data_IF_677134179515
#
_entry.id   IF_677134179515
#
_cell.length_a   1.000
_cell.length_b   1.000
_cell.length_c   1.000
_cell.angle_alpha   90.00
_cell.angle_beta   90.00
_cell.angle_gamma   90.00
#
_symmetry.space_group_name_H-M   'P 1'
#
loop_
_entity.id
_entity.type
_entity.pdbx_description
1 polymer ?
#
# COMPACT_ATOMS: atom_id res chain seq x y z
N UNK A 1 10.07 -11.27 -16.40
CA UNK A 1 9.72 -11.59 -14.83
C UNK A 1 9.58 -9.49 -15.06
N UNK A 2 9.03 -9.16 -14.29
CA UNK A 2 8.19 -7.88 -13.80
C UNK A 2 9.34 -7.09 -13.49
N UNK A 3 9.66 -6.21 -13.79
CA UNK A 3 10.75 -5.01 -13.32
C UNK A 3 10.51 -4.58 -11.68
N UNK A 4 11.29 -4.35 -10.84
CA UNK A 4 11.04 -4.22 -9.78
C UNK A 4 11.83 -2.85 -9.17
N UNK A 5 11.48 -1.52 -8.72
CA UNK A 5 11.98 -0.22 -8.61
C UNK A 5 12.58 -0.25 -6.99
N UNK A 6 13.90 -0.03 -6.68
CA UNK A 6 14.03 0.44 -5.37
C UNK A 6 13.22 1.65 -4.70
N UNK A 7 11.93 1.64 -4.46
CA UNK A 7 11.45 2.92 -4.24
C UNK A 7 11.10 2.94 -2.92
N UNK A 8 11.37 4.01 -2.08
CA UNK A 8 11.07 4.39 -0.51
C UNK A 8 9.96 5.65 -0.52
N UNK A 9 8.95 4.99 -0.19
CA UNK A 9 7.87 5.91 -0.31
C UNK A 9 7.53 5.79 1.40
N UNK A 10 6.62 6.45 1.95
CA UNK A 10 5.51 6.21 3.16
C UNK A 10 4.64 5.46 2.25
N UNK A 11 4.13 4.08 3.40
CA UNK A 11 3.42 3.51 3.53
C UNK A 11 2.17 3.40 4.53
N UNK A 12 1.20 4.05 4.71
CA UNK A 12 0.09 3.59 5.69
C UNK A 12 -0.55 1.79 5.30
N UNK A 13 -0.77 0.95 6.26
CA UNK A 13 -1.04 -0.70 6.05
C UNK A 13 -1.64 -0.75 7.00
N UNK A 14 -3.39 -1.26 6.65
CA UNK A 14 -4.02 -2.12 7.27
C UNK A 14 -4.12 -3.47 7.08
N UNK A 15 -4.05 -4.01 7.88
CA UNK A 15 -4.54 -5.49 8.38
C UNK A 15 -6.16 -5.85 8.22
N UNK A 16 -7.03 -6.70 7.12
CA UNK A 16 -8.38 -6.73 6.80
C UNK A 16 -9.00 -8.07 7.08
N UNK A 17 -9.59 -8.17 7.85
CA UNK A 17 -10.66 -9.04 7.92
C UNK A 17 -12.06 -9.17 7.55
N UNK A 18 -12.57 -9.37 6.41
CA UNK A 18 -13.79 -9.16 5.90
C UNK A 18 -14.00 -7.76 5.62
N UNK A 19 -14.50 -7.07 6.29
CA UNK A 19 -14.90 -5.58 5.95
C UNK A 19 -14.26 -5.13 7.34
N UNK A 20 -13.51 -5.74 8.10
CA UNK A 20 -12.89 -5.17 9.00
C UNK A 20 -11.48 -5.11 9.57
N UNK A 21 -11.43 -3.98 9.91
CA UNK A 21 -9.67 -3.54 9.60
C UNK A 21 -9.47 -3.66 11.57
N UNK A 22 -8.35 -4.86 11.70
CA UNK A 22 -8.19 -5.26 13.31
C UNK A 22 -6.86 -4.77 13.36
N UNK A 23 -6.09 -3.98 12.54
CA UNK A 23 -4.48 -3.79 13.11
C UNK A 23 -3.79 -2.60 11.75
N UNK A 24 -3.61 -1.29 12.13
CA UNK A 24 -3.01 -0.74 11.15
C UNK A 24 -1.22 -0.76 11.75
N UNK A 25 -0.56 0.10 10.84
CA UNK A 25 0.49 0.72 11.34
C UNK A 25 1.33 1.62 9.82
N UNK A 26 2.43 1.88 10.00
CA UNK A 26 2.98 2.95 9.09
C UNK A 26 4.24 2.02 8.27
N UNK A 27 5.02 2.64 7.43
CA UNK A 27 6.56 1.91 7.22
C UNK A 27 6.90 2.62 6.31
N UNK A 28 7.59 1.96 5.12
CA UNK A 28 8.25 2.57 4.13
C UNK A 28 8.15 1.47 3.20
N UNK A 29 7.94 1.62 1.43
CA UNK A 29 7.89 1.02 0.99
C UNK A 29 9.58 0.47 0.21
N UNK A 30 10.10 -0.79 0.30
CA UNK A 30 11.64 -0.94 -0.16
C UNK A 30 11.63 -1.03 -1.70
N UNK A 31 10.49 -2.15 -2.30
CA UNK A 31 10.78 -2.20 -3.76
C UNK A 31 9.39 -2.58 -4.35
N UNK A 32 9.48 -2.23 -5.47
CA UNK A 32 7.89 -2.53 -5.98
C UNK A 32 8.36 -3.06 -7.17
N UNK A 33 7.09 -3.88 -7.60
CA UNK A 33 6.52 -4.05 -9.35
C UNK A 33 5.05 -3.90 -9.66
N UNK A 34 4.70 -4.53 -10.46
CA UNK A 34 3.36 -4.80 -10.72
C UNK A 34 2.74 -5.54 -10.32
N UNK A 35 3.63 -6.73 -10.11
CA UNK A 35 2.89 -7.91 -9.02
C UNK A 35 2.92 -7.56 -7.46
N UNK A 36 4.15 -6.92 -6.88
CA UNK A 36 4.19 -7.05 -5.57
C UNK A 36 4.77 -5.74 -5.05
N UNK A 37 5.00 -5.80 -3.74
CA UNK A 37 5.40 -4.45 -2.89
C UNK A 37 6.21 -4.99 -1.81
N UNK A 38 6.95 -4.90 -1.31
CA UNK A 38 7.26 -5.04 0.00
C UNK A 38 7.58 -4.06 0.73
N UNK A 39 7.45 -3.96 2.08
CA UNK A 39 7.54 -2.72 2.80
C UNK A 39 7.94 -3.17 3.86
N UNK A 40 7.97 -2.30 5.27
CA UNK A 40 8.47 -2.00 6.34
C UNK A 40 7.46 -2.47 7.50
N UNK A 41 7.66 -3.27 8.59
CA UNK A 41 6.22 -3.28 9.08
C UNK A 41 7.05 -3.70 10.42
N UNK A 42 6.21 -3.15 11.61
CA UNK A 42 6.59 -3.05 13.45
C UNK A 42 6.02 -3.76 13.82
N UNK A 43 4.78 -4.69 13.12
CA UNK A 43 4.45 -6.52 13.93
C UNK A 43 4.32 -7.13 12.72
N UNK A 44 4.64 -8.30 13.33
CA UNK A 44 4.74 -9.41 12.29
C UNK A 44 3.52 -9.85 11.77
N UNK A 45 3.64 -9.94 10.58
CA UNK A 45 2.37 -10.31 10.08
C UNK A 45 2.27 -11.66 9.52
N UNK A 46 0.90 -12.16 9.04
CA UNK A 46 1.10 -13.57 8.53
C UNK A 46 0.80 -13.67 7.24
N UNK A 47 1.62 -15.21 6.82
CA UNK A 47 1.11 -14.77 5.58
C UNK A 47 -0.01 -15.11 5.25
N UNK A 48 -1.20 -14.68 4.07
CA UNK A 48 -1.80 -15.10 3.87
C UNK A 48 -2.99 -14.00 4.23
N UNK A 49 -2.68 -12.94 5.02
CA UNK A 49 -3.36 -11.77 5.82
C UNK A 49 -3.81 -11.07 4.23
N UNK A 50 -4.85 -10.73 4.64
CA UNK A 50 -5.57 -9.56 4.12
C UNK A 50 -5.04 -8.58 4.03
N UNK A 51 -4.33 -7.77 3.46
CA UNK A 51 -3.78 -6.41 3.49
C UNK A 51 -4.54 -5.06 2.64
N UNK A 52 -4.47 -3.74 3.01
CA UNK A 52 -4.76 -2.43 2.28
C UNK A 52 -3.28 -1.93 2.69
N UNK A 53 -3.15 -1.12 1.81
CA UNK A 53 -2.03 -0.53 1.57
C UNK A 53 -2.43 0.90 1.00
N UNK A 54 -1.86 2.20 1.36
CA UNK A 54 -1.83 3.29 0.96
C UNK A 54 -0.20 3.81 1.04
N UNK A 55 0.21 4.34 -0.23
CA UNK A 55 1.79 4.68 -0.30
C UNK A 55 1.31 5.87 -0.84
N UNK A 56 2.14 6.67 -0.20
CA UNK A 56 2.26 8.36 -0.99
C UNK A 56 3.31 8.25 -2.33
N UNK A 57 2.32 8.67 -3.42
CA UNK A 57 3.02 8.93 -4.44
C UNK A 57 3.44 9.87 -4.75
N UNK A 58 4.57 10.07 -5.34
CA UNK A 58 5.21 11.10 -5.80
C UNK A 58 5.18 11.72 -7.11
N UNK A 59 3.63 11.61 -7.77
CA UNK A 59 3.56 12.22 -8.81
C UNK A 59 2.19 13.46 -7.92
N UNK A 60 1.94 14.30 -8.82
CA UNK A 60 0.55 15.19 -8.80
C UNK A 60 -0.13 15.13 -9.51
N UNK A 61 -1.26 15.31 -9.29
CA UNK A 61 -1.98 15.33 -10.66
C UNK A 61 -2.81 17.02 -10.44
N UNK A 62 -2.37 17.84 -11.47
CA UNK A 62 -2.47 19.08 -11.76
C UNK A 62 -1.45 19.98 -11.03
N UNK A 63 -0.24 19.43 -10.37
CA UNK A 63 0.82 19.71 -9.36
C UNK A 63 -0.04 20.86 -8.32
N UNK A 64 -1.12 20.18 -8.11
CA UNK A 64 -1.95 20.39 -6.72
C UNK A 64 -2.13 19.33 -5.99
N UNK A 65 -2.57 18.84 -6.52
CA UNK A 65 -3.33 17.30 -5.29
C UNK A 65 -2.07 16.15 -5.78
N UNK A 66 -1.67 15.96 -4.32
CA UNK A 66 -1.03 14.82 -4.27
C UNK A 66 -2.02 13.71 -4.52
N UNK A 67 -1.30 12.48 -4.79
CA UNK A 67 -1.58 11.19 -4.91
C UNK A 67 -1.50 10.12 -4.09
N UNK A 68 -2.46 9.30 -4.23
CA UNK A 68 -1.83 7.89 -2.65
C UNK A 68 -2.32 6.77 -3.97
N UNK A 69 -1.10 5.84 -3.88
CA UNK A 69 -1.31 4.59 -4.65
C UNK A 69 -2.30 3.53 -3.58
N UNK A 70 -3.04 3.06 -3.80
CA UNK A 70 -4.18 2.22 -2.47
C UNK A 70 -4.05 0.55 -3.49
N UNK A 71 -3.11 0.21 -2.81
CA UNK A 71 -3.54 -1.82 -3.37
C UNK A 71 -3.99 -2.54 -2.04
N UNK A 72 -4.65 -3.40 -2.61
CA UNK A 72 -5.23 -4.64 -1.99
C UNK A 72 -4.09 -5.88 -2.21
N UNK A 73 -4.42 -6.59 -1.42
CA UNK A 73 -3.82 -7.44 -1.28
C UNK A 73 -3.29 -8.87 -0.09
N UNK A 74 -2.37 -9.88 0.08
CA UNK A 74 -1.94 -10.20 0.72
C UNK A 74 -0.82 -9.89 1.28
N UNK A 75 -0.36 -11.15 2.30
CA UNK A 75 1.12 -11.07 2.44
C UNK A 75 1.38 -12.43 2.09
N UNK A 76 2.62 -12.62 1.09
CA UNK A 76 2.88 -13.69 0.68
C UNK A 76 4.22 -14.25 1.16
N UNK A 77 4.99 -12.93 2.03
CA UNK A 77 6.48 -13.74 2.43
C UNK A 77 6.80 -12.47 3.75
N UNK A 78 7.01 -13.04 4.85
CA UNK A 78 7.23 -12.20 5.98
C UNK A 78 8.18 -12.40 6.66
N UNK A 79 8.95 -11.61 7.14
CA UNK A 79 10.23 -11.59 7.78
C UNK A 79 9.96 -10.67 8.77
N UNK A 80 10.77 -10.48 10.08
CA UNK A 80 11.03 -9.45 11.30
C UNK A 80 11.38 -8.44 10.72
N UNK A 81 10.67 -7.55 10.35
CA UNK A 81 10.12 -6.06 10.34
C UNK A 81 10.11 -5.64 8.80
N UNK A 82 9.91 -7.05 7.97
CA UNK A 82 8.96 -6.62 6.57
C UNK A 82 8.52 -7.83 6.17
N UNK A 83 7.75 -7.28 5.08
CA UNK A 83 6.56 -8.08 5.15
C UNK A 83 6.38 -8.18 3.13
N UNK A 84 6.36 -9.05 2.24
CA UNK A 84 5.95 -8.93 0.83
C UNK A 84 4.28 -8.86 0.57
N UNK A 85 3.55 -7.76 0.01
CA UNK A 85 2.50 -7.81 -0.28
C UNK A 85 2.13 -8.90 -1.92
N UNK A 86 1.33 -9.21 -2.00
CA UNK A 86 1.02 -9.47 -3.71
C UNK A 86 -0.02 -8.63 -3.86
N UNK A 87 0.14 -7.59 -4.94
CA UNK A 87 -1.36 -7.17 -5.64
C UNK A 87 -2.28 -7.57 -5.89
N UNK A 88 -2.75 -7.45 -5.55
CA UNK A 88 -4.62 -8.26 -6.11
C UNK A 88 -5.59 -7.00 -6.97
N UNK A 89 -5.53 -6.26 -6.54
CA UNK A 89 -5.74 -5.09 -7.02
C UNK A 89 -5.27 -3.60 -6.36
N UNK A 90 -5.08 -2.59 -7.53
CA UNK A 90 -4.35 -0.97 -6.81
C UNK A 90 -5.51 0.17 -7.94
N UNK A 91 -5.38 1.43 -7.10
CA UNK A 91 -5.74 2.62 -7.88
C UNK A 91 -5.43 3.82 -7.36
N UNK A 92 -5.20 4.72 -8.31
CA UNK A 92 -4.76 5.57 -8.11
C UNK A 92 -5.91 6.95 -7.11
N UNK A 93 -5.36 7.65 -6.24
CA UNK A 93 -6.47 8.48 -5.51
C UNK A 93 -5.51 9.75 -4.96
N UNK A 94 -6.67 11.03 -5.52
CA UNK A 94 -6.31 12.17 -5.17
C UNK A 94 -6.29 12.33 -3.33
N UNK A 95 -5.33 12.78 -2.59
CA UNK A 95 -5.63 13.24 -1.09
C UNK A 95 -6.65 14.20 -0.98
N UNK A 96 -7.59 13.90 0.11
CA UNK A 96 -8.33 14.63 0.64
C UNK A 96 -9.90 14.65 0.14
N UNK A 97 -10.60 15.20 0.71
CA UNK A 97 -12.02 15.48 0.57
C UNK A 97 -12.69 15.65 -0.05
N UNK A 98 -11.51 16.39 -1.44
CA UNK A 98 -12.32 17.27 -2.55
C UNK A 98 -12.34 16.11 -3.04
N UNK A 99 -11.93 15.08 -3.17
CA UNK A 99 -11.74 14.22 -4.05
C UNK A 99 -13.04 13.30 -4.02
N UNK A 100 -13.33 13.16 -3.02
CA UNK A 100 -14.67 12.43 -2.77
C UNK A 100 -15.89 13.11 -3.67
N UNK A 101 -15.97 14.27 -3.29
CA UNK A 101 -16.89 15.61 -4.02
C UNK A 101 -16.53 15.06 -5.34
N UNK A 102 -15.77 14.82 -6.10
CA UNK A 102 -15.08 14.51 -7.55
C UNK A 102 -15.92 13.48 -8.16
N UNK A 103 -15.57 12.57 -7.29
CA UNK A 103 -15.98 11.02 -7.38
C UNK A 103 -17.68 10.77 -7.19
N UNK A 104 -18.16 11.67 -7.10
CA UNK A 104 -19.46 11.78 -6.78
C UNK A 104 -20.36 12.56 -7.88
#
# INVERSE_FOLDING_TARGET
MPLRFPIQRDVDYQCVKGSRIWAAGSGKTLEMSSSEVRITTRQHLKRGQKMRLAIDWPAMLDQTCRMKLVISGWIVDSQPGEAAVKIERYEFRTRGAQLAVMAS
#
